data_IF_939283899241
#
_entry.id   IF_939283899241
#
_cell.length_a   1.000
_cell.length_b   1.000
_cell.length_c   1.000
_cell.angle_alpha   90.00
_cell.angle_beta   90.00
_cell.angle_gamma   90.00
#
_symmetry.space_group_name_H-M   'P 1'
#
loop_
_entity.id
_entity.type
_entity.pdbx_description
1 polymer ?
#
# COMPACT_ATOMS: atom_id res chain seq x y z
N UNK A 1 -30.87 -18.03 -87.48
CA UNK A 1 -32.00 -17.51 -86.71
C UNK A 1 -32.45 -16.32 -85.59
N UNK A 2 -33.26 -15.54 -86.36
CA UNK A 2 -34.00 -14.23 -85.73
C UNK A 2 -34.00 -14.61 -84.51
N UNK A 3 -33.85 -13.58 -82.91
CA UNK A 3 -34.22 -13.84 -81.12
C UNK A 3 -35.55 -13.78 -81.33
N UNK A 4 -36.36 -13.17 -82.33
CA UNK A 4 -37.78 -12.85 -82.42
C UNK A 4 -38.54 -13.86 -82.24
N UNK A 5 -38.22 -15.57 -82.66
CA UNK A 5 -39.29 -16.46 -83.16
C UNK A 5 -39.20 -17.44 -81.73
N UNK A 6 -38.66 -16.65 -80.85
CA UNK A 6 -38.44 -17.59 -79.28
C UNK A 6 -40.00 -17.09 -78.16
N UNK A 7 -41.14 -17.83 -78.06
CA UNK A 7 -42.38 -18.11 -77.36
C UNK A 7 -41.58 -17.19 -76.19
N UNK A 8 -42.08 -16.24 -75.54
CA UNK A 8 -41.35 -14.95 -74.35
C UNK A 8 -42.83 -15.99 -73.20
N UNK A 9 -42.84 -17.35 -73.13
CA UNK A 9 -43.54 -17.58 -71.98
C UNK A 9 -42.83 -17.16 -70.49
N UNK A 10 -44.15 -16.59 -69.89
CA UNK A 10 -43.59 -16.23 -68.58
C UNK A 10 -43.96 -17.28 -67.65
N UNK A 11 -42.37 -18.13 -67.12
CA UNK A 11 -42.70 -19.07 -66.44
C UNK A 11 -42.77 -18.86 -65.24
N UNK A 12 -42.44 -17.60 -63.91
CA UNK A 12 -42.07 -16.89 -62.79
C UNK A 12 -44.07 -16.55 -62.80
N UNK A 13 -44.60 -17.24 -62.25
CA UNK A 13 -45.56 -16.69 -61.32
C UNK A 13 -45.39 -16.33 -60.21
N UNK A 14 -45.67 -15.34 -59.24
CA UNK A 14 -45.30 -14.82 -57.73
C UNK A 14 -46.77 -15.47 -57.16
N UNK A 15 -46.49 -15.77 -55.94
CA UNK A 15 -47.84 -15.96 -55.00
C UNK A 15 -48.40 -14.56 -54.60
N UNK A 16 -49.10 -14.93 -54.60
CA UNK A 16 -50.55 -13.42 -54.43
C UNK A 16 -49.88 -12.84 -53.12
N UNK A 17 -50.03 -11.73 -52.88
CA UNK A 17 -49.42 -10.97 -51.81
C UNK A 17 -47.93 -11.34 -51.59
N UNK A 18 -47.09 -11.17 -52.53
CA UNK A 18 -45.85 -11.80 -52.00
C UNK A 18 -44.82 -10.59 -51.89
N UNK A 19 -44.98 -10.02 -52.93
CA UNK A 19 -44.79 -8.33 -52.88
C UNK A 19 -45.25 -7.75 -51.88
N UNK A 20 -46.48 -7.78 -50.90
CA UNK A 20 -46.98 -6.88 -50.20
C UNK A 20 -46.16 -7.21 -48.65
N UNK A 21 -45.97 -8.31 -48.63
CA UNK A 21 -45.24 -9.13 -47.34
C UNK A 21 -43.78 -9.03 -47.28
N UNK A 22 -43.06 -8.95 -48.40
CA UNK A 22 -41.65 -8.79 -48.89
C UNK A 22 -40.77 -7.42 -48.11
N UNK A 23 -41.23 -6.39 -48.14
CA UNK A 23 -40.56 -5.36 -47.57
C UNK A 23 -40.68 -5.97 -45.77
N UNK A 24 -41.80 -5.89 -44.99
CA UNK A 24 -41.76 -6.45 -43.99
C UNK A 24 -41.12 -7.30 -43.63
N UNK A 25 -41.13 -8.70 -44.14
CA UNK A 25 -40.00 -9.59 -44.12
C UNK A 25 -38.47 -9.42 -44.25
N UNK A 26 -38.31 -8.70 -45.48
CA UNK A 26 -36.87 -8.08 -45.28
C UNK A 26 -36.36 -6.88 -44.36
N UNK A 27 -37.50 -6.01 -43.51
CA UNK A 27 -37.04 -5.10 -42.43
C UNK A 27 -36.94 -5.91 -40.98
N UNK A 28 -37.37 -7.14 -40.58
CA UNK A 28 -37.87 -7.86 -39.57
C UNK A 28 -35.91 -8.75 -39.48
N UNK A 29 -35.64 -9.10 -40.86
CA UNK A 29 -34.05 -9.50 -41.15
C UNK A 29 -33.11 -8.77 -40.68
N UNK A 30 -33.34 -7.37 -41.37
CA UNK A 30 -32.66 -6.14 -41.30
C UNK A 30 -31.95 -5.64 -39.60
N UNK A 31 -33.64 -5.84 -38.91
CA UNK A 31 -33.34 -5.36 -37.41
C UNK A 31 -32.99 -6.13 -36.38
N UNK A 32 -32.94 -7.57 -36.99
CA UNK A 32 -32.76 -8.88 -36.07
C UNK A 32 -30.93 -9.00 -36.39
N UNK A 33 -30.34 -8.33 -37.10
CA UNK A 33 -29.25 -8.35 -37.56
C UNK A 33 -28.60 -7.30 -36.98
N UNK A 34 -29.29 -6.28 -36.83
CA UNK A 34 -28.52 -4.85 -36.06
C UNK A 34 -28.65 -5.07 -34.45
N UNK A 35 -29.08 -6.18 -34.16
CA UNK A 35 -29.47 -5.69 -32.17
C UNK A 35 -28.89 -6.95 -31.56
N UNK A 36 -27.53 -7.26 -32.01
CA UNK A 36 -26.49 -7.71 -31.49
C UNK A 36 -25.25 -6.88 -31.75
N UNK A 37 -25.09 -6.13 -30.46
CA UNK A 37 -23.57 -6.07 -29.79
C UNK A 37 -23.05 -7.04 -29.18
N UNK A 38 -22.26 -7.56 -29.87
CA UNK A 38 -21.07 -8.91 -30.13
C UNK A 38 -20.26 -8.48 -29.66
N UNK A 39 -20.03 -8.08 -27.90
CA UNK A 39 -18.91 -7.64 -28.08
C UNK A 39 -18.43 -7.72 -26.14
N UNK A 40 -19.76 -9.01 -25.90
CA UNK A 40 -19.55 -9.05 -23.90
C UNK A 40 -18.41 -9.92 -23.97
N UNK A 41 -17.90 -10.56 -25.06
CA UNK A 41 -16.87 -11.68 -25.09
C UNK A 41 -15.07 -10.84 -24.53
N UNK A 42 -15.01 -10.04 -25.18
CA UNK A 42 -13.69 -9.61 -24.57
C UNK A 42 -13.75 -8.76 -23.20
N UNK A 43 -14.36 -8.48 -22.76
CA UNK A 43 -14.55 -7.58 -21.71
C UNK A 43 -14.12 -8.84 -20.53
N UNK A 44 -14.83 -9.98 -20.50
CA UNK A 44 -14.95 -10.86 -19.77
C UNK A 44 -13.51 -11.45 -19.49
N UNK A 45 -12.74 -11.35 -20.55
CA UNK A 45 -11.10 -11.56 -20.74
C UNK A 45 -10.30 -10.74 -20.50
N UNK A 46 -10.37 -9.52 -20.24
CA UNK A 46 -10.08 -8.15 -20.14
C UNK A 46 -9.90 -7.65 -18.43
N UNK A 47 -11.84 -7.94 -17.74
CA UNK A 47 -11.41 -7.99 -16.58
C UNK A 47 -11.21 -9.40 -15.46
N UNK A 48 -10.81 -10.87 -16.57
CA UNK A 48 -10.02 -11.17 -15.58
C UNK A 48 -8.55 -11.23 -15.76
N UNK A 49 -8.15 -10.18 -16.57
CA UNK A 49 -6.46 -9.91 -15.87
C UNK A 49 -6.55 -8.26 -15.70
N UNK A 50 -7.90 -7.83 -15.56
CA UNK A 50 -7.65 -6.48 -14.77
C UNK A 50 -7.84 -6.44 -13.10
N UNK A 51 -8.34 -7.73 -12.85
CA UNK A 51 -8.40 -8.06 -11.05
C UNK A 51 -6.99 -8.29 -10.57
N UNK A 52 -5.90 -9.44 -11.26
CA UNK A 52 -4.73 -9.60 -10.44
C UNK A 52 -3.88 -7.94 -10.52
N UNK A 53 -4.04 -7.19 -11.64
CA UNK A 53 -2.94 -6.00 -11.73
C UNK A 53 -3.39 -4.85 -10.96
N UNK A 54 -5.39 -5.00 -10.63
CA UNK A 54 -5.98 -4.23 -9.63
C UNK A 54 -5.35 -4.56 -8.01
N UNK A 55 -5.21 -5.83 -7.96
CA UNK A 55 -5.18 -6.29 -6.79
C UNK A 55 -3.68 -6.46 -6.15
N UNK A 56 -2.27 -5.70 -7.00
CA UNK A 56 -1.07 -6.08 -7.11
C UNK A 56 -0.68 -4.46 -6.55
N UNK A 57 -1.68 -3.47 -7.63
CA UNK A 57 -1.74 -2.42 -7.49
C UNK A 57 -2.58 -1.89 -6.24
N UNK A 58 -3.41 -2.27 -5.58
CA UNK A 58 -3.90 -2.42 -4.31
C UNK A 58 -3.23 -2.61 -2.94
N UNK A 59 -2.55 -3.76 -3.17
CA UNK A 59 -1.75 -4.07 -2.20
C UNK A 59 -0.50 -3.29 -1.88
N UNK A 60 -0.04 -2.81 -2.83
CA UNK A 60 1.24 -2.07 -3.05
C UNK A 60 0.44 -0.85 -2.66
N UNK A 61 -0.10 -0.24 -3.11
CA UNK A 61 -1.14 1.01 -2.24
C UNK A 61 -0.95 1.27 -0.87
N UNK A 62 -2.08 -0.07 0.05
CA UNK A 62 -1.96 -0.30 1.36
C UNK A 62 -0.72 -0.60 1.97
N UNK A 63 0.01 -0.66 1.35
CA UNK A 63 1.99 -1.11 1.86
C UNK A 63 2.31 0.20 1.66
N UNK A 64 2.62 1.47 0.54
CA UNK A 64 2.72 2.15 0.38
C UNK A 64 1.81 3.50 1.69
N UNK A 65 0.43 2.66 1.82
CA UNK A 65 0.08 3.30 2.98
C UNK A 65 0.13 3.59 4.05
N UNK A 66 0.83 2.02 4.75
CA UNK A 66 0.84 1.36 6.07
C UNK A 66 2.34 2.01 5.92
N UNK A 67 3.26 2.84 5.22
CA UNK A 67 4.59 2.90 5.43
C UNK A 67 4.60 3.93 6.53
N UNK A 68 4.44 3.77 7.87
CA UNK A 68 4.47 5.21 9.04
C UNK A 68 6.23 5.61 8.44
N UNK A 69 6.13 6.86 8.20
CA UNK A 69 7.41 7.56 7.71
C UNK A 69 8.02 8.09 9.24
N UNK A 70 8.11 7.54 10.25
CA UNK A 70 8.35 7.93 11.39
C UNK A 70 9.18 6.62 12.85
N UNK A 71 9.47 5.93 12.19
CA UNK A 71 10.17 5.12 12.92
C UNK A 71 11.51 6.10 12.92
N UNK A 72 11.55 7.20 13.70
CA UNK A 72 12.82 7.26 14.15
C UNK A 72 13.61 7.21 14.92
N UNK A 73 14.72 7.16 14.75
CA UNK A 73 15.89 5.88 15.52
C UNK A 73 15.64 6.16 16.96
N UNK A 74 15.21 6.97 17.52
CA UNK A 74 14.68 7.27 18.89
C UNK A 74 13.73 6.04 18.96
N UNK A 75 13.04 5.99 18.41
CA UNK A 75 11.45 5.09 18.32
C UNK A 75 11.93 3.36 18.84
N UNK A 76 13.13 3.17 17.62
CA UNK A 76 13.64 1.59 17.52
C UNK A 76 14.78 1.67 18.67
N UNK A 77 15.57 2.71 19.66
CA UNK A 77 16.19 2.43 20.48
C UNK A 77 15.49 2.66 22.07
N UNK A 78 14.20 3.42 22.30
CA UNK A 78 13.14 3.16 22.92
C UNK A 78 12.53 1.49 23.78
N UNK A 79 13.01 0.68 22.24
CA UNK A 79 11.85 -0.28 22.32
C UNK A 79 12.94 -1.69 22.88
N UNK A 80 14.18 -0.97 22.51
CA UNK A 80 15.42 -1.86 23.84
C UNK A 80 15.11 -1.49 25.26
N UNK A 81 14.92 -2.65 25.97
CA UNK A 81 14.94 -2.56 27.45
C UNK A 81 16.02 -2.19 28.10
N UNK A 82 16.13 -1.87 29.71
CA UNK A 82 16.75 -1.11 30.02
C UNK A 82 17.47 -2.75 30.34
N UNK A 83 16.92 -3.57 30.76
CA UNK A 83 17.50 -5.02 31.06
C UNK A 83 18.41 -5.60 29.77
N UNK A 84 18.29 -5.47 28.51
CA UNK A 84 19.09 -6.13 28.27
C UNK A 84 20.08 -5.10 27.97
N UNK A 85 20.53 -3.67 28.02
CA UNK A 85 21.21 -3.19 27.70
C UNK A 85 22.29 -3.21 29.06
N UNK A 86 21.98 -3.86 30.51
CA UNK A 86 22.98 -4.00 31.62
C UNK A 86 23.19 -5.30 31.22
N UNK A 87 22.50 -6.10 30.64
CA UNK A 87 22.97 -7.27 30.70
C UNK A 87 23.98 -7.76 29.25
N UNK A 88 24.01 -6.56 28.00
CA UNK A 88 25.30 -6.37 26.94
C UNK A 88 26.21 -6.17 27.98
N UNK A 89 26.00 -4.92 28.93
CA UNK A 89 27.29 -4.27 29.29
C UNK A 89 27.83 -4.94 30.60
N UNK A 90 27.69 -6.19 31.31
CA UNK A 90 27.93 -6.98 31.82
C UNK A 90 28.79 -7.85 30.89
N UNK A 91 28.32 -8.67 29.88
CA UNK A 91 28.69 -9.37 28.87
C UNK A 91 29.85 -8.96 27.67
N UNK A 92 30.09 -7.63 27.85
CA UNK A 92 31.18 -7.04 26.89
C UNK A 92 31.91 -6.58 27.44
N UNK A 93 32.28 -6.25 29.38
CA UNK A 93 33.62 -6.17 29.59
C UNK A 93 33.90 -4.61 29.77
N UNK A 94 32.72 -4.24 29.18
CA UNK A 94 32.88 -2.61 29.11
C UNK A 94 33.12 -1.84 30.58
N UNK A 95 33.93 -1.07 30.48
CA UNK A 95 34.50 -0.24 31.56
C UNK A 95 33.62 0.98 31.46
N UNK A 96 33.06 2.01 32.28
CA UNK A 96 33.03 3.25 32.34
C UNK A 96 34.26 4.19 31.41
N UNK A 97 35.33 3.92 32.39
CA UNK A 97 36.25 4.35 31.61
C UNK A 97 36.34 4.09 30.06
N UNK A 98 36.48 3.14 29.18
CA UNK A 98 36.21 2.54 27.70
C UNK A 98 34.99 3.63 27.59
N UNK A 99 33.71 3.40 27.91
CA UNK A 99 32.29 4.28 27.47
C UNK A 99 32.54 5.77 26.93
N UNK A 100 33.30 6.18 27.92
CA UNK A 100 34.30 8.03 27.78
C UNK A 100 34.53 7.87 26.74
N UNK A 101 35.89 7.71 26.96
CA UNK A 101 36.95 6.86 25.36
C UNK A 101 35.78 7.07 24.21
N UNK A 102 34.94 5.88 24.00
CA UNK A 102 34.09 5.81 23.22
C UNK A 102 33.29 7.00 22.65
N UNK A 103 32.50 7.51 23.69
CA UNK A 103 31.14 8.54 23.38
C UNK A 103 32.15 9.95 22.88
N UNK A 104 33.70 9.88 22.93
CA UNK A 104 34.18 11.28 22.27
C UNK A 104 33.70 12.45 22.71
N UNK A 105 33.40 12.64 24.03
CA UNK A 105 32.89 13.46 24.84
C UNK A 105 33.92 14.66 25.54
N UNK A 106 33.70 15.86 24.69
CA UNK A 106 34.99 16.97 24.89
C UNK A 106 34.76 17.47 26.53
N UNK A 107 35.67 17.81 26.98
CA UNK A 107 35.89 18.06 28.54
C UNK A 107 35.06 19.02 29.45
N UNK A 108 34.66 19.82 28.20
CA UNK A 108 33.20 20.84 28.85
C UNK A 108 31.91 19.89 28.75
N UNK A 109 32.11 18.57 28.05
CA UNK A 109 30.75 18.27 27.67
C UNK A 109 30.43 17.73 29.06
N UNK A 110 31.70 16.75 29.71
CA UNK A 110 32.00 15.70 31.07
C UNK A 110 31.62 16.99 31.72
N UNK A 111 32.27 17.97 32.04
CA UNK A 111 32.11 19.01 33.09
C UNK A 111 29.97 19.04 33.26
N UNK A 112 29.48 19.74 32.22
CA UNK A 112 27.85 19.59 31.99
C UNK A 112 27.58 18.40 32.49
N UNK A 113 27.72 17.23 32.26
CA UNK A 113 26.61 16.16 32.19
C UNK A 113 27.69 16.27 34.24
N UNK A 114 28.67 16.20 34.30
CA UNK A 114 29.38 15.72 35.97
C UNK A 114 28.27 16.68 36.77
N UNK A 115 28.24 18.08 36.35
CA UNK A 115 27.24 18.99 37.23
C UNK A 115 25.62 18.57 37.61
N UNK A 116 25.65 17.78 36.55
CA UNK A 116 24.09 17.51 36.38
C UNK A 116 23.53 15.97 37.24
N UNK A 117 24.61 14.95 37.44
CA UNK A 117 24.62 14.24 37.96
C UNK A 117 25.16 14.16 39.86
N UNK A 118 25.80 14.97 40.09
CA UNK A 118 26.49 15.35 41.54
C UNK A 118 26.37 15.82 42.29
N UNK A 119 25.14 16.37 42.03
CA UNK A 119 23.94 17.58 42.81
C UNK A 119 22.51 17.28 42.70
N UNK A 120 21.93 16.22 42.31
CA UNK A 120 20.82 15.71 42.53
C UNK A 120 19.95 16.78 44.00
N UNK A 121 19.16 17.72 43.75
CA UNK A 121 18.87 18.30 44.57
C UNK A 121 18.74 17.80 46.27
N UNK A 122 20.35 18.37 47.02
CA UNK A 122 20.11 18.10 48.19
C UNK A 122 19.05 18.32 49.61
N UNK A 123 18.24 17.66 49.49
CA UNK A 123 16.75 17.78 49.91
C UNK A 123 17.71 18.37 51.56
N UNK A 124 17.00 19.97 51.73
CA UNK A 124 17.80 20.57 52.81
C UNK A 124 17.46 20.07 54.23
N UNK A 125 16.03 19.14 54.42
CA UNK A 125 15.66 18.66 54.97
C UNK A 125 16.25 16.77 55.58
N UNK A 126 16.90 16.23 54.85
CA UNK A 126 18.04 15.77 54.86
C UNK A 126 19.70 15.99 55.45
N UNK A 127 20.20 16.88 55.10
CA UNK A 127 21.23 17.84 55.60
C UNK A 127 21.15 18.04 57.24
N UNK A 128 19.71 18.82 57.53
CA UNK A 128 19.31 18.83 58.94
C UNK A 128 19.05 17.28 60.07
N UNK A 129 19.07 16.29 59.30
CA UNK A 129 18.89 15.12 60.04
C UNK A 129 20.45 14.95 60.47
N UNK A 130 21.64 14.78 59.46
CA UNK A 130 22.55 14.56 59.57
C UNK A 130 23.76 15.35 60.14
N UNK A 131 23.46 16.50 60.24
CA UNK A 131 24.01 17.73 61.12
C UNK A 131 23.46 17.83 62.41
N UNK A 132 22.55 17.09 63.16
CA UNK A 132 22.23 16.80 64.35
C UNK A 132 22.58 15.67 65.21
N UNK A 133 22.80 14.19 64.33
CA UNK A 133 23.19 13.42 64.78
C UNK A 133 25.08 13.37 65.14
N UNK A 134 25.84 14.46 64.54
CA UNK A 134 27.04 14.72 64.77
C UNK A 134 27.39 15.31 66.38
N UNK A 135 26.14 16.18 66.75
CA UNK A 135 26.39 17.15 67.78
C UNK A 135 26.21 15.64 69.12
N UNK A 136 25.81 14.89 68.78
CA UNK A 136 26.04 13.71 70.77
C UNK A 136 27.62 13.10 70.49
#
# INVERSE_FOLDING_TARGET
MKLEDIPKKNVFNTPEGYFDKLPGVIQSRIVEKQAQPATAGSFVWVLRYALPVLAVGFALFLIFRQSDPTSTPEDLLATVSTEDLTFYLVESDLTTEDLLDMANLQEDEIDALNNHILYPELDSDLLEDYVLEIDI
#
